data_IF_005888647696
#
_entry.id   IF_005888647696
#
_cell.length_a   1.000
_cell.length_b   1.000
_cell.length_c   1.000
_cell.angle_alpha   90.00
_cell.angle_beta   90.00
_cell.angle_gamma   90.00
#
_symmetry.space_group_name_H-M   'P 1'
#
loop_
_entity.id
_entity.type
_entity.pdbx_description
1 polymer ?
#
# COMPACT_ATOMS: atom_id res chain seq x y z
N UNK A 1 -3.20 10.76 -2.65
CA UNK A 1 -3.34 9.62 -3.64
C UNK A 1 -2.36 8.59 -3.76
N UNK A 2 -2.71 7.15 -3.13
CA UNK A 2 -2.21 6.43 -2.61
C UNK A 2 -2.32 5.73 -4.20
N UNK A 3 -1.01 5.30 -4.72
CA UNK A 3 -1.05 3.97 -6.06
C UNK A 3 -0.75 2.86 -5.49
N UNK A 4 -1.74 1.33 -5.46
CA UNK A 4 -1.45 0.41 -5.47
C UNK A 4 -1.24 -0.05 -6.59
N UNK A 5 0.00 -1.61 -7.16
CA UNK A 5 0.25 -2.31 -8.00
C UNK A 5 0.43 -3.54 -7.78
N UNK A 6 -0.16 -4.34 -8.63
CA UNK A 6 0.29 -5.78 -8.12
C UNK A 6 0.40 -6.53 -9.65
N UNK A 7 1.98 -6.84 -9.26
CA UNK A 7 2.29 -7.96 -10.63
C UNK A 7 2.40 -8.89 -10.70
N UNK A 8 0.95 -9.55 -9.92
CA UNK A 8 0.71 -10.49 -9.95
C UNK A 8 -0.55 -11.08 -10.62
N UNK A 9 -1.05 -11.73 -11.45
CA UNK A 9 -2.43 -12.18 -12.47
C UNK A 9 -3.43 -12.28 -11.46
N UNK A 10 -3.07 -12.29 -10.03
CA UNK A 10 -4.44 -13.25 -9.19
C UNK A 10 -4.70 -11.99 -8.21
N UNK A 11 -6.20 -11.66 -8.32
CA UNK A 11 -6.62 -10.87 -7.23
C UNK A 11 -6.11 -10.50 -5.91
N UNK A 12 -5.68 -9.12 -5.33
CA UNK A 12 -5.31 -8.70 -4.21
C UNK A 12 -6.55 -8.22 -3.51
N UNK A 13 -6.60 -8.59 -2.03
CA UNK A 13 -7.49 -7.20 -1.20
C UNK A 13 -6.77 -6.77 -0.20
N UNK A 14 -7.05 -5.68 -0.21
CA UNK A 14 -6.62 -4.48 0.85
C UNK A 14 -6.78 -3.88 2.25
N UNK A 15 -6.82 -3.62 3.12
CA UNK A 15 -6.89 -2.83 4.25
C UNK A 15 -6.17 -1.58 4.62
N UNK A 16 -6.53 -0.12 4.69
CA UNK A 16 -5.91 1.03 4.74
C UNK A 16 -5.74 1.03 6.15
N UNK A 17 -4.97 1.32 7.18
CA UNK A 17 -4.91 1.88 8.43
C UNK A 17 -4.10 3.10 8.80
N UNK A 18 -4.39 3.90 9.86
CA UNK A 18 -3.42 5.11 9.66
C UNK A 18 -3.70 5.28 11.41
N UNK A 19 -2.33 5.89 11.75
CA UNK A 19 -2.21 6.42 13.04
C UNK A 19 -3.52 7.30 13.29
N UNK A 20 -3.88 8.01 12.16
CA UNK A 20 -4.42 9.37 12.69
C UNK A 20 -5.89 9.43 11.55
N UNK A 21 -6.77 8.19 12.19
CA UNK A 21 -7.76 8.71 11.61
C UNK A 21 -9.01 9.33 11.41
N UNK A 22 -9.00 10.27 12.26
CA UNK A 22 -9.55 11.60 12.35
C UNK A 22 -8.90 12.39 11.79
N UNK A 23 -7.86 12.30 10.94
CA UNK A 23 -7.43 13.50 9.87
C UNK A 23 -7.57 13.20 8.85
N UNK A 24 -7.84 11.58 8.51
CA UNK A 24 -7.75 11.60 7.23
C UNK A 24 -8.93 10.61 6.73
N UNK A 25 -9.74 10.75 5.29
CA UNK A 25 -10.60 10.38 4.62
C UNK A 25 -9.85 9.37 3.60
N UNK A 26 -10.18 8.26 3.89
CA UNK A 26 -9.45 7.09 2.78
C UNK A 26 -11.40 6.43 2.44
N UNK A 27 -11.01 6.42 0.87
CA UNK A 27 -12.21 5.66 0.10
C UNK A 27 -11.74 5.39 -1.25
N UNK A 28 -12.07 3.78 -1.24
CA UNK A 28 -12.40 2.76 -0.46
C UNK A 28 -11.31 2.45 0.60
N UNK A 29 -11.46 2.26 2.04
CA UNK A 29 -10.38 2.22 3.33
C UNK A 29 -10.02 0.59 2.95
N UNK A 30 -10.91 -0.44 2.34
CA UNK A 30 -10.39 -1.78 1.98
C UNK A 30 -11.21 -2.05 0.87
N UNK A 31 -10.60 -2.86 0.33
CA UNK A 31 -11.10 -3.50 -0.97
C UNK A 31 -10.11 -4.80 -1.77
N UNK A 32 -10.70 -5.09 -3.29
CA UNK A 32 -10.20 -5.92 -4.21
C UNK A 32 -9.61 -5.24 -4.93
N UNK A 33 -8.23 -5.44 -5.67
CA UNK A 33 -7.88 -5.21 -7.11
C UNK A 33 -6.95 -6.29 -7.70
N UNK A 34 -7.17 -6.47 -9.02
CA UNK A 34 -6.33 -7.24 -9.78
C UNK A 34 -4.96 -6.44 -10.38
N UNK A 35 -5.07 -5.54 -10.68
CA UNK A 35 -3.51 -4.88 -11.29
C UNK A 35 -3.23 -3.42 -11.15
N UNK A 36 -4.25 -2.26 -11.19
CA UNK A 36 -3.72 -1.30 -10.78
C UNK A 36 -4.75 -0.50 -10.02
N UNK A 37 -4.44 0.06 -8.57
CA UNK A 37 -5.42 0.62 -7.93
C UNK A 37 -5.21 2.06 -7.52
N UNK A 38 -5.95 2.94 -7.79
CA UNK A 38 -5.62 4.36 -7.06
C UNK A 38 -6.54 4.49 -6.10
N UNK A 39 -5.85 5.18 -5.03
CA UNK A 39 -6.99 4.89 -3.45
C UNK A 39 -6.80 6.59 -3.34
N UNK A 40 -7.55 7.28 -3.58
CA UNK A 40 -7.81 8.32 -3.04
C UNK A 40 -8.08 8.67 -1.74
N UNK A 41 -6.73 9.73 -1.31
CA UNK A 41 -6.71 10.20 0.26
C UNK A 41 -6.74 11.73 0.43
N UNK A 42 -7.66 12.09 1.68
CA UNK A 42 -7.83 13.46 1.70
C UNK A 42 -7.88 13.94 2.99
N UNK A 43 -6.92 14.75 3.38
CA UNK A 43 -6.11 15.35 4.82
C UNK A 43 -8.16 16.21 4.98
N UNK A 44 -8.47 15.66 6.53
CA UNK A 44 -9.71 17.05 6.71
C UNK A 44 -8.93 17.54 7.21
N UNK A 45 -9.92 19.05 7.72
CA UNK A 45 -9.57 20.13 8.42
C UNK A 45 -8.79 20.06 9.53
N UNK A 46 -7.70 20.48 10.40
CA UNK A 46 -7.20 20.68 11.25
C UNK A 46 -6.22 21.85 11.86
N UNK A 47 -6.52 22.09 12.85
CA UNK A 47 -5.07 22.92 13.42
C UNK A 47 -3.66 22.33 13.25
N UNK A 48 -2.53 23.10 12.69
CA UNK A 48 -1.31 22.03 12.77
C UNK A 48 -0.61 22.75 13.52
N UNK A 49 0.23 22.03 14.26
CA UNK A 49 0.68 22.33 15.69
C UNK A 49 2.53 21.79 15.34
N UNK A 50 3.07 22.81 14.99
CA UNK A 50 4.36 22.99 14.75
C UNK A 50 5.12 21.86 15.77
N UNK A 51 4.90 21.86 16.91
CA UNK A 51 5.50 21.39 18.28
C UNK A 51 4.84 19.82 18.18
N UNK A 52 3.98 19.26 17.32
CA UNK A 52 3.58 18.09 16.66
C UNK A 52 4.94 17.05 15.98
N UNK A 53 5.32 16.35 16.60
CA UNK A 53 6.55 15.16 16.34
C UNK A 53 5.97 14.14 15.87
N UNK A 54 4.66 13.76 15.69
CA UNK A 54 3.77 12.79 15.37
C UNK A 54 3.81 12.64 13.72
N UNK A 55 4.88 11.72 13.03
CA UNK A 55 4.74 11.84 11.55
C UNK A 55 3.21 10.71 11.28
N UNK A 56 2.20 11.59 10.58
CA UNK A 56 1.66 10.62 10.05
C UNK A 56 1.88 9.57 9.73
N UNK A 57 1.40 7.82 10.07
CA UNK A 57 2.36 6.83 9.45
C UNK A 57 0.57 6.58 8.80
N UNK A 58 0.51 5.50 7.52
CA UNK A 58 0.17 5.02 6.99
C UNK A 58 0.39 3.65 7.02
N UNK A 59 -0.80 2.49 7.05
CA UNK A 59 -0.38 1.07 6.99
C UNK A 59 -1.12 0.56 5.68
N UNK A 60 -0.84 -0.01 4.46
CA UNK A 60 -1.96 -0.92 3.98
C UNK A 60 -1.27 -2.53 3.64
N UNK A 61 -2.33 -3.17 4.22
CA UNK A 61 -2.06 -4.83 4.49
C UNK A 61 -2.88 -5.31 3.55
N UNK A 62 -1.89 -6.03 2.63
CA UNK A 62 -2.73 -6.89 1.45
C UNK A 62 -2.53 -8.46 1.82
N UNK A 63 -3.12 -9.26 0.79
CA UNK A 63 -3.44 -10.62 1.06
C UNK A 63 -3.61 -10.82 -0.54
N UNK A 64 -3.57 -12.05 -1.13
CA UNK A 64 -4.17 -12.80 -2.31
C UNK A 64 -5.45 -12.91 -1.81
N UNK A 65 -6.50 -12.74 -2.88
CA UNK A 65 -7.55 -13.76 -2.26
C UNK A 65 -7.87 -14.77 -2.07
N UNK A 66 -8.39 -15.27 -1.32
CA UNK A 66 -8.20 -16.70 -1.51
C UNK A 66 -9.95 -17.00 -2.68
N UNK A 67 -9.85 -18.36 -2.89
CA UNK A 67 -10.70 -18.69 -3.94
C UNK A 67 -12.14 -18.77 -3.19
N UNK A 68 -12.09 -19.36 -1.53
CA UNK A 68 -13.25 -20.10 -1.09
C UNK A 68 -13.92 -18.87 -0.19
N UNK A 69 -13.35 -17.04 -1.07
CA UNK A 69 -13.83 -16.31 -0.44
C UNK A 69 -15.33 -15.40 -1.04
N UNK A 70 -16.07 -15.89 -0.46
CA UNK A 70 -17.94 -15.02 -0.95
C UNK A 70 -18.27 -13.85 -0.03
N UNK A 71 -17.48 -13.81 1.59
CA UNK A 71 -17.85 -12.57 2.28
C UNK A 71 -16.21 -12.19 2.44
N UNK A 72 -16.54 -10.86 1.82
CA UNK A 72 -15.24 -9.98 2.34
C UNK A 72 -14.60 -9.83 3.74
N UNK A 73 -15.47 -9.69 4.57
CA UNK A 73 -15.83 -9.51 6.62
C UNK A 73 -15.01 -10.63 6.34
N UNK A 74 -15.10 -11.41 6.25
CA UNK A 74 -14.79 -13.38 6.60
C UNK A 74 -13.13 -13.48 6.35
N UNK A 75 -13.20 -12.62 4.87
CA UNK A 75 -11.49 -12.90 4.77
C UNK A 75 -10.72 -12.19 5.85
N UNK A 76 -10.74 -10.88 6.62
CA UNK A 76 -9.13 -10.70 6.92
C UNK A 76 -9.53 -11.68 8.57
N UNK A 77 -11.29 -12.15 9.07
CA UNK A 77 -11.16 -13.09 10.57
C UNK A 77 -10.62 -14.17 10.25
N UNK A 78 -10.73 -15.06 9.08
CA UNK A 78 -10.35 -16.09 8.72
C UNK A 78 -8.63 -16.02 8.13
N UNK A 79 -8.09 -15.18 7.96
CA UNK A 79 -6.60 -15.02 7.46
C UNK A 79 -5.42 -15.08 7.93
N UNK A 80 -5.00 -16.31 7.64
CA UNK A 80 -3.82 -16.39 8.31
C UNK A 80 -2.76 -15.03 8.58
N UNK A 81 -2.09 -15.00 9.59
CA UNK A 81 -1.48 -13.41 9.59
C UNK A 81 -0.20 -13.58 8.85
N UNK A 82 0.41 -14.66 8.43
CA UNK A 82 1.51 -15.23 7.72
C UNK A 82 1.40 -14.81 6.69
N UNK A 83 0.42 -15.03 5.96
CA UNK A 83 -0.52 -14.67 4.85
C UNK A 83 -0.88 -12.97 4.32
N UNK A 84 -0.75 -12.51 5.71
CA UNK A 84 -1.08 -10.65 5.48
C UNK A 84 0.09 -9.86 5.02
N UNK A 85 0.47 -9.45 4.14
CA UNK A 85 1.55 -7.92 3.85
C UNK A 85 1.40 -6.67 4.61
N UNK A 86 2.09 -6.17 5.14
CA UNK A 86 2.27 -4.79 5.75
C UNK A 86 3.45 -4.08 4.46
N UNK A 87 2.50 -3.23 4.30
CA UNK A 87 3.31 -1.78 3.92
C UNK A 87 2.96 -0.71 4.41
N UNK A 88 4.07 0.03 5.22
CA UNK A 88 4.05 0.73 5.89
C UNK A 88 4.84 2.17 5.25
N UNK A 89 3.83 3.57 5.21
CA UNK A 89 4.31 4.70 4.82
C UNK A 89 4.42 5.70 5.62
N UNK A 90 4.83 6.72 5.68
CA UNK A 90 4.94 7.95 6.42
C UNK A 90 4.32 9.43 5.41
N UNK A 91 3.18 9.57 6.37
CA UNK A 91 3.43 11.06 5.57
C UNK A 91 3.90 12.07 6.16
N UNK A 92 4.36 12.78 4.87
CA UNK A 92 4.74 14.07 5.04
C UNK A 92 4.08 15.43 4.68
N UNK A 93 3.62 16.32 5.44
CA UNK A 93 2.54 17.20 5.63
C UNK A 93 3.72 18.54 4.82
N UNK A 94 3.59 19.43 3.89
CA UNK A 94 4.67 20.18 3.76
C UNK A 94 3.39 21.62 3.83
N UNK A 95 4.19 22.50 4.73
CA UNK A 95 2.79 23.88 4.22
C UNK A 95 3.63 24.31 2.86
N UNK A 96 2.11 25.39 2.41
CA UNK A 96 2.10 26.07 1.36
C UNK A 96 2.93 26.90 0.87
N UNK A 97 3.32 27.72 1.93
CA UNK A 97 4.82 28.64 2.14
C UNK A 97 5.89 28.15 1.79
N UNK A 98 5.93 26.95 1.27
CA UNK A 98 7.28 26.07 0.96
C UNK A 98 7.14 25.20 -0.51
N UNK A 99 5.82 25.33 -0.91
CA UNK A 99 5.89 24.40 -2.18
C UNK A 99 6.99 25.16 -2.97
N UNK A 100 8.16 24.84 -3.31
CA UNK A 100 8.67 24.81 -5.23
C UNK A 100 8.14 24.38 -5.67
N UNK A 101 7.89 25.21 -7.18
CA UNK A 101 7.01 24.67 -8.18
C UNK A 101 8.32 24.05 -8.33
N UNK A 102 8.17 22.40 -8.25
CA UNK A 102 9.04 22.20 -9.60
C UNK A 102 8.29 21.55 -10.66
N UNK A 103 8.87 21.59 -11.98
CA UNK A 103 8.46 20.95 -13.01
C UNK A 103 7.69 19.54 -12.45
N UNK A 104 6.78 18.91 -13.03
CA UNK A 104 6.41 17.80 -12.61
C UNK A 104 6.65 16.26 -13.03
N UNK A 105 7.65 15.81 -12.18
CA UNK A 105 8.49 14.86 -12.36
C UNK A 105 7.55 13.74 -11.72
N UNK A 106 7.30 12.96 -12.53
CA UNK A 106 6.60 11.84 -12.12
C UNK A 106 7.40 11.23 -11.20
N UNK A 107 6.73 10.85 -10.21
CA UNK A 107 7.02 10.05 -9.33
C UNK A 107 8.13 8.58 -9.61
N UNK A 108 9.30 8.45 -10.32
CA UNK A 108 10.90 7.19 -10.23
C UNK A 108 10.98 7.06 -8.61
N UNK A 109 10.08 6.05 -8.73
CA UNK A 109 10.81 5.19 -6.96
C UNK A 109 12.53 5.20 -6.61
N UNK A 110 12.84 6.00 -6.54
CA UNK A 110 14.26 5.47 -5.87
C UNK A 110 14.20 5.81 -4.31
N UNK A 111 13.58 5.10 -4.40
CA UNK A 111 13.43 4.86 -2.32
C UNK A 111 14.66 3.57 -3.15
N UNK A 112 15.80 3.51 -2.27
CA UNK A 112 16.89 2.67 -1.93
C UNK A 112 16.09 1.31 -0.87
N UNK A 113 14.95 0.65 -1.51
CA UNK A 113 14.33 -0.55 -1.10
C UNK A 113 14.77 -1.25 -0.58
N UNK A 114 15.35 -1.67 0.60
CA UNK A 114 16.33 -2.86 1.08
C UNK A 114 15.72 -4.07 -0.06
N UNK A 115 16.39 -4.02 -0.90
CA UNK A 115 16.14 -5.55 -2.15
C UNK A 115 16.95 -6.32 -1.72
N UNK A 116 16.38 -6.97 -0.15
CA UNK A 116 16.89 -8.60 -0.02
C UNK A 116 15.96 -9.21 0.95
N UNK A 117 14.56 -8.30 0.72
CA UNK A 117 13.63 -9.12 1.34
C UNK A 117 12.28 -9.80 0.63
N UNK A 118 11.98 -9.01 -0.29
CA UNK A 118 10.54 -9.35 -0.69
C UNK A 118 11.15 -10.27 -2.57
N UNK A 119 11.58 -10.45 -2.86
CA UNK A 119 12.27 -11.08 -4.18
C UNK A 119 12.67 -12.48 -4.03
N UNK A 120 12.89 -12.44 -3.07
CA UNK A 120 13.72 -14.34 -2.66
C UNK A 120 12.20 -15.03 -1.81
N UNK A 121 11.36 -14.07 -1.44
CA UNK A 121 10.12 -14.94 -0.87
C UNK A 121 9.05 -15.24 -2.04
N UNK A 122 9.55 -14.65 -3.05
CA UNK A 122 8.28 -14.47 -4.26
C UNK A 122 8.58 -15.35 -5.09
N UNK A 123 10.32 -16.01 -4.79
CA UNK A 123 10.78 -16.92 -6.11
C UNK A 123 11.11 -18.21 -5.32
N UNK A 124 10.81 -18.28 -3.93
CA UNK A 124 10.87 -19.28 -3.50
C UNK A 124 9.12 -20.09 -3.69
N UNK A 125 8.25 -19.24 -4.16
CA UNK A 125 7.08 -19.90 -4.59
C UNK A 125 6.31 -19.74 -5.34
N UNK A 126 7.41 -19.56 -6.52
CA UNK A 126 6.52 -20.02 -8.43
C UNK A 126 6.78 -21.49 -8.80
N UNK A 127 5.46 -22.13 -8.69
CA UNK A 127 5.56 -23.29 -9.17
C UNK A 127 6.60 -23.73 -10.38
N UNK A 128 7.14 -24.61 -10.65
CA UNK A 128 8.44 -25.08 -11.34
C UNK A 128 8.18 -24.73 -12.83
N UNK A 129 7.51 -23.64 -13.50
CA UNK A 129 6.90 -23.87 -14.26
C UNK A 129 7.55 -23.00 -15.06
N UNK A 130 8.09 -21.65 -14.64
CA UNK A 130 8.78 -20.33 -15.25
C UNK A 130 9.97 -20.50 -14.74
N UNK A 131 10.89 -21.57 -15.88
CA UNK A 131 11.86 -21.26 -16.67
C UNK A 131 12.22 -20.37 -17.62
N UNK A 132 12.50 -18.98 -17.23
CA UNK A 132 12.84 -18.03 -18.29
C UNK A 132 13.77 -18.77 -18.87
N UNK A 133 13.66 -19.53 -20.53
CA UNK A 133 14.86 -19.75 -21.35
C UNK A 133 15.25 -18.67 -21.70
N UNK A 134 16.67 -18.35 -21.57
CA UNK A 134 17.43 -16.68 -21.68
C UNK A 134 17.55 -17.57 -23.90
N UNK A 135 16.85 -16.54 -24.56
CA UNK A 135 17.41 -16.65 -25.72
C UNK A 135 17.59 -14.74 -26.20
#
# INVERSE_FOLDING_TARGET
MINLSNPLDTPVCFKVKTTVPKRYCVRPSSGIFSVIFTLPVMLQPFSYDPSEKTKHKFMIQSMILPEDCDNFDAVWKNADPAKIMDSKLICILRMAGELVVLPSHELLFEGNFSVNRSLAWYQDRLPSQFSLSSH
#
